data_IF_091412758952
#
_entry.id   IF_091412758952
#
_cell.length_a   1.000
_cell.length_b   1.000
_cell.length_c   1.000
_cell.angle_alpha   90.00
_cell.angle_beta   90.00
_cell.angle_gamma   90.00
#
_symmetry.space_group_name_H-M   'P 1'
#
loop_
_entity.id
_entity.type
_entity.pdbx_description
1 polymer ?
#
# COMPACT_ATOMS: atom_id res chain seq x y z
N UNK A 1 15.23 -2.49 8.86
CA UNK A 1 15.20 -3.24 9.82
C UNK A 1 14.64 -1.90 10.99
N UNK A 2 13.89 -1.60 12.08
CA UNK A 2 13.35 -0.71 12.59
C UNK A 2 14.72 -1.05 13.69
N UNK A 3 15.19 -1.95 14.21
CA UNK A 3 15.88 -2.33 15.34
C UNK A 3 17.54 -1.96 15.14
N UNK A 4 18.12 -1.90 13.77
CA UNK A 4 19.29 -1.76 13.56
C UNK A 4 19.42 -1.10 11.57
N UNK A 5 18.25 -1.02 11.37
CA UNK A 5 18.65 0.12 9.87
C UNK A 5 19.10 -0.48 8.66
N UNK A 6 19.70 -1.97 9.16
CA UNK A 6 20.62 -2.44 7.82
C UNK A 6 19.83 -2.82 6.62
N UNK A 7 18.89 -2.79 6.47
CA UNK A 7 18.35 -3.67 5.29
C UNK A 7 17.18 -3.27 4.59
N UNK A 8 16.87 -3.29 3.58
CA UNK A 8 16.13 -2.70 2.30
C UNK A 8 16.60 -3.85 1.63
N UNK A 9 14.25 -4.15 1.44
CA UNK A 9 13.57 -5.04 0.52
C UNK A 9 13.19 -4.01 -0.84
N UNK A 10 13.34 -4.73 -1.73
CA UNK A 10 13.06 -3.87 -2.76
C UNK A 10 12.28 -5.11 -3.65
N UNK A 11 11.22 -4.56 -3.74
CA UNK A 11 10.11 -5.74 -4.85
C UNK A 11 10.20 -4.61 -6.28
N UNK A 12 10.31 -5.57 -7.17
CA UNK A 12 10.46 -5.67 -8.73
C UNK A 12 9.38 -5.84 -9.52
N UNK A 13 9.40 -4.60 -10.69
CA UNK A 13 8.41 -4.65 -11.75
C UNK A 13 9.11 -5.51 -12.80
N UNK A 14 8.45 -6.19 -13.09
CA UNK A 14 8.78 -7.43 -14.71
C UNK A 14 9.22 -6.05 -15.92
N UNK A 15 10.36 -6.38 -16.49
CA UNK A 15 10.46 -5.72 -17.77
C UNK A 15 9.58 -6.23 -18.80
N UNK A 16 8.59 -4.60 -18.44
CA UNK A 16 7.19 -5.32 -19.18
C UNK A 16 7.25 -5.19 -20.66
N UNK A 17 8.31 -4.92 -21.31
CA UNK A 17 9.23 -4.72 -22.76
C UNK A 17 9.07 -6.10 -23.43
N UNK A 18 9.94 -6.87 -22.73
CA UNK A 18 10.77 -7.79 -23.13
C UNK A 18 10.23 -9.14 -22.92
N UNK A 19 9.71 -9.24 -21.70
CA UNK A 19 9.39 -10.16 -19.99
C UNK A 19 10.41 -11.23 -20.46
N UNK A 20 11.73 -11.08 -20.58
CA UNK A 20 12.82 -12.03 -20.09
C UNK A 20 13.26 -12.08 -18.57
N UNK A 21 13.34 -13.24 -18.41
CA UNK A 21 14.58 -13.92 -17.30
C UNK A 21 15.71 -12.94 -17.34
N UNK A 22 16.03 -12.27 -16.29
CA UNK A 22 17.38 -11.52 -15.80
C UNK A 22 18.51 -12.42 -15.50
N UNK A 23 19.56 -11.98 -15.55
CA UNK A 23 20.49 -12.68 -14.51
C UNK A 23 20.50 -12.28 -13.28
N UNK A 24 20.35 -13.17 -12.42
CA UNK A 24 20.13 -12.81 -10.44
C UNK A 24 21.97 -13.09 -10.47
N UNK A 25 22.36 -11.95 -10.09
CA UNK A 25 23.96 -12.27 -9.72
C UNK A 25 24.51 -12.90 -8.44
N UNK A 26 23.25 -13.65 -7.78
CA UNK A 26 23.46 -14.29 -6.53
C UNK A 26 23.73 -15.91 -6.71
N UNK A 27 22.79 -16.45 -7.94
CA UNK A 27 22.06 -17.83 -8.24
C UNK A 27 23.25 -17.77 -9.40
N UNK A 28 23.17 -16.94 -9.88
CA UNK A 28 23.95 -17.11 -11.41
C UNK A 28 23.37 -17.74 -12.79
N UNK A 29 21.56 -17.77 -12.22
CA UNK A 29 21.39 -18.34 -13.70
C UNK A 29 20.13 -17.19 -13.94
N UNK A 30 19.47 -16.97 -14.66
CA UNK A 30 18.59 -16.42 -15.87
C UNK A 30 17.18 -16.88 -14.78
N UNK A 31 17.02 -16.04 -14.36
CA UNK A 31 15.63 -15.65 -13.17
C UNK A 31 14.37 -14.63 -13.29
N UNK A 32 13.26 -14.83 -12.86
CA UNK A 32 12.49 -13.76 -13.22
C UNK A 32 12.61 -12.70 -12.15
N UNK A 33 12.64 -11.20 -12.21
CA UNK A 33 13.17 -10.74 -11.43
C UNK A 33 12.05 -10.67 -10.35
N UNK A 34 12.34 -10.46 -8.70
CA UNK A 34 11.18 -10.63 -7.52
C UNK A 34 11.57 -9.38 -6.75
N UNK A 35 12.35 -10.11 -5.66
CA UNK A 35 12.71 -9.19 -4.45
C UNK A 35 13.88 -9.39 -4.30
N UNK A 36 14.44 -8.40 -4.00
CA UNK A 36 15.88 -7.96 -3.41
C UNK A 36 15.96 -7.58 -2.09
N UNK A 37 16.66 -8.62 -1.35
CA UNK A 37 17.50 -8.34 0.01
C UNK A 37 18.97 -8.11 -0.16
N UNK A 38 18.70 -6.47 0.49
CA UNK A 38 19.73 -5.38 0.29
C UNK A 38 20.77 -5.53 1.72
N UNK A 39 21.88 -5.39 1.97
CA UNK A 39 22.55 -5.14 3.58
C UNK A 39 22.93 -3.48 3.19
N UNK A 40 22.59 -2.53 4.14
CA UNK A 40 22.81 -1.42 4.11
C UNK A 40 23.25 -1.01 5.60
N UNK A 41 23.95 -1.94 5.99
CA UNK A 41 24.76 -1.69 7.35
C UNK A 41 25.86 -0.52 6.56
N UNK A 42 26.94 -0.82 5.89
CA UNK A 42 27.45 0.35 5.24
C UNK A 42 26.78 1.12 4.11
N UNK A 43 26.06 2.62 4.34
CA UNK A 43 25.36 2.55 3.24
C UNK A 43 25.95 3.39 1.98
N UNK A 44 27.04 3.23 2.65
CA UNK A 44 28.22 3.88 1.31
C UNK A 44 28.52 2.57 0.21
N UNK A 45 28.12 1.57 0.91
CA UNK A 45 28.51 -0.07 0.14
C UNK A 45 27.21 -0.58 0.03
N UNK A 46 26.27 -0.19 -0.22
CA UNK A 46 25.14 -1.60 0.05
C UNK A 46 25.95 -2.94 -0.97
N UNK A 47 25.49 -3.98 -0.31
CA UNK A 47 25.38 -4.89 -0.61
C UNK A 47 24.09 -5.99 -0.84
N UNK A 48 24.09 -6.55 -2.23
CA UNK A 48 22.33 -7.45 -2.35
C UNK A 48 23.04 -8.84 -2.38
N UNK A 49 22.47 -8.84 -1.15
CA UNK A 49 22.81 -10.27 -0.39
C UNK A 49 21.78 -11.89 -0.64
N UNK A 50 20.68 -10.85 -0.95
CA UNK A 50 20.13 -12.33 -2.02
C UNK A 50 18.90 -11.74 -2.65
N UNK A 51 18.12 -12.62 -3.41
CA UNK A 51 17.23 -12.14 -4.47
C UNK A 51 16.35 -13.27 -4.57
N UNK A 52 14.90 -13.21 -4.16
CA UNK A 52 14.22 -13.79 -4.17
C UNK A 52 13.31 -13.89 -5.59
N UNK A 53 13.23 -14.94 -6.55
CA UNK A 53 12.75 -14.50 -7.70
C UNK A 53 10.96 -14.45 -7.65
N UNK A 54 10.90 -14.44 -8.85
CA UNK A 54 9.51 -14.47 -9.31
C UNK A 54 8.96 -15.59 -10.02
N UNK A 55 7.69 -16.11 -10.21
CA UNK A 55 6.94 -16.74 -11.56
C UNK A 55 6.97 -16.02 -12.42
N UNK A 56 7.02 -17.19 -13.79
CA UNK A 56 6.91 -15.78 -15.43
C UNK A 56 5.64 -15.49 -15.12
N UNK A 57 6.34 -13.83 -15.74
CA UNK A 57 5.45 -12.74 -16.25
C UNK A 57 4.85 -12.22 -14.65
N UNK A 58 5.01 -12.32 -13.34
CA UNK A 58 4.53 -12.06 -12.06
C UNK A 58 5.17 -10.52 -11.96
N UNK A 59 4.53 -9.50 -10.97
CA UNK A 59 4.83 -8.52 -11.20
C UNK A 59 4.37 -8.40 -9.40
N UNK A 60 5.59 -8.29 -8.24
CA UNK A 60 5.63 -8.68 -7.20
C UNK A 60 6.25 -7.21 -6.36
N UNK A 61 5.94 -6.15 -6.79
CA UNK A 61 6.65 -4.56 -6.44
C UNK A 61 7.08 -4.10 -5.25
N UNK A 62 5.21 -4.85 -4.73
CA UNK A 62 5.02 -4.40 -3.25
C UNK A 62 5.37 -5.25 -2.28
N UNK A 63 6.18 -5.19 -1.45
CA UNK A 63 6.53 -5.62 -0.02
C UNK A 63 6.39 -4.76 1.47
N UNK A 64 6.20 -5.20 2.05
CA UNK A 64 5.93 -5.52 3.69
C UNK A 64 7.02 -6.01 4.69
N UNK A 65 7.21 -5.59 5.82
CA UNK A 65 8.17 -6.59 6.74
C UNK A 65 7.80 -6.24 7.82
N UNK A 66 7.74 -7.24 9.19
CA UNK A 66 7.16 -7.08 10.19
C UNK A 66 8.32 -8.04 10.95
N UNK A 67 9.22 -7.44 12.18
CA UNK A 67 9.92 -7.59 12.51
C UNK A 67 9.43 -8.26 13.76
N UNK A 68 10.19 -9.37 14.70
CA UNK A 68 10.22 -10.06 15.82
C UNK A 68 8.87 -10.03 16.20
N UNK A 69 7.99 -10.96 15.52
CA UNK A 69 6.75 -10.80 14.94
C UNK A 69 5.84 -11.71 16.43
N UNK A 70 5.33 -11.00 16.94
CA UNK A 70 4.93 -10.91 18.42
C UNK A 70 3.83 -12.02 18.34
N UNK A 71 2.93 -12.79 17.73
CA UNK A 71 2.11 -13.66 17.32
C UNK A 71 2.04 -15.24 16.98
N UNK A 72 1.55 -16.07 17.96
CA UNK A 72 1.60 -17.79 17.84
C UNK A 72 2.89 -18.00 18.25
N UNK A 73 2.91 -19.24 18.78
CA UNK A 73 4.52 -19.82 19.34
C UNK A 73 5.20 -20.38 18.71
N UNK A 74 5.09 -20.38 17.37
CA UNK A 74 6.16 -20.81 16.40
C UNK A 74 6.20 -20.08 15.42
N UNK A 75 5.24 -18.50 15.12
CA UNK A 75 5.97 -17.38 14.72
C UNK A 75 6.93 -16.32 15.71
N UNK A 76 6.79 -16.45 16.88
CA UNK A 76 7.32 -15.14 18.13
C UNK A 76 8.56 -15.32 17.61
N UNK A 77 9.24 -13.95 17.56
CA UNK A 77 10.75 -13.49 17.65
C UNK A 77 11.54 -13.85 16.44
N UNK A 78 10.49 -14.20 15.16
CA UNK A 78 10.75 -14.22 13.37
C UNK A 78 10.43 -13.10 13.13
N UNK A 79 10.81 -12.97 11.83
CA UNK A 79 10.97 -11.70 11.09
C UNK A 79 9.86 -12.61 9.80
N UNK A 80 9.04 -11.43 8.90
CA UNK A 80 8.53 -12.01 7.65
C UNK A 80 8.56 -11.07 6.55
N UNK A 81 8.62 -11.34 5.72
CA UNK A 81 8.26 -10.19 4.36
C UNK A 81 6.82 -10.93 3.39
N UNK A 82 5.84 -10.07 3.34
CA UNK A 82 4.77 -10.14 2.37
C UNK A 82 4.91 -9.55 1.44
N UNK A 83 4.67 -9.93 0.04
CA UNK A 83 5.00 -9.86 -1.56
C UNK A 83 3.35 -9.89 -2.04
N UNK A 84 3.19 -8.71 -2.56
CA UNK A 84 1.66 -8.35 -3.40
C UNK A 84 1.85 -8.87 -4.75
N UNK A 85 1.23 -9.38 -5.26
CA UNK A 85 1.11 -9.65 -6.95
C UNK A 85 0.01 -8.96 -7.90
N UNK A 86 0.56 -7.67 -8.75
CA UNK A 86 -0.47 -7.11 -9.62
C UNK A 86 -0.41 -7.96 -10.80
N UNK A 87 0.52 -8.62 -10.98
CA UNK A 87 0.50 -9.64 -12.61
C UNK A 87 0.99 -10.66 -12.13
N UNK A 88 0.40 -12.07 -13.06
CA UNK A 88 0.81 -13.56 -12.67
C UNK A 88 -0.85 -13.81 -12.34
N UNK A 89 -1.42 -14.84 -13.04
CA UNK A 89 -2.30 -15.36 -13.54
C UNK A 89 -3.24 -15.98 -12.08
N UNK A 90 -2.17 -16.33 -11.15
CA UNK A 90 -2.67 -17.61 -9.84
C UNK A 90 -2.51 -16.77 -8.13
N UNK A 91 -1.50 -16.16 -8.34
CA UNK A 91 -1.12 -15.14 -6.71
C UNK A 91 -1.59 -13.63 -6.54
N UNK A 92 -2.22 -13.59 -5.05
CA UNK A 92 -2.40 -12.14 -4.83
C UNK A 92 -1.34 -12.32 -3.98
N UNK A 93 -0.97 -13.27 -2.76
CA UNK A 93 0.42 -13.04 -1.99
C UNK A 93 1.03 -13.72 -1.46
N UNK A 94 2.19 -13.29 -1.49
CA UNK A 94 3.44 -14.94 -0.54
C UNK A 94 4.09 -14.47 0.41
N UNK A 95 4.28 -14.93 1.58
CA UNK A 95 4.97 -14.93 2.99
C UNK A 95 5.79 -15.22 3.21
N UNK A 96 7.13 -14.95 3.21
CA UNK A 96 8.25 -15.30 3.39
C UNK A 96 8.98 -15.06 4.87
N UNK A 97 9.81 -16.06 5.20
CA UNK A 97 10.74 -15.63 7.00
C UNK A 97 11.90 -15.44 6.31
N UNK A 98 12.16 -14.49 6.93
CA UNK A 98 13.71 -13.67 6.55
C UNK A 98 14.49 -13.31 7.72
N UNK A 99 14.23 -14.39 8.90
CA UNK A 99 14.73 -14.33 10.03
C UNK A 99 16.42 -14.71 9.40
N UNK A 100 16.41 -15.73 8.81
CA UNK A 100 17.91 -16.23 8.72
C UNK A 100 18.48 -15.55 8.15
N UNK A 101 18.21 -13.84 6.95
CA UNK A 101 18.83 -13.24 5.83
C UNK A 101 20.29 -12.56 6.69
N UNK A 102 20.71 -12.54 8.32
CA UNK A 102 21.41 -11.59 8.82
C UNK A 102 22.89 -12.94 8.89
N UNK A 103 22.27 -14.40 9.13
CA UNK A 103 22.95 -15.32 8.81
C UNK A 103 23.36 -16.54 7.89
N UNK A 104 22.38 -16.90 6.97
CA UNK A 104 22.41 -17.37 5.97
C UNK A 104 20.73 -17.05 4.66
N UNK A 105 21.26 -16.13 3.96
CA UNK A 105 20.08 -15.55 3.45
C UNK A 105 19.33 -16.40 2.45
N UNK A 106 20.53 -17.58 2.54
CA UNK A 106 19.94 -19.02 1.34
C UNK A 106 18.78 -19.87 2.63
N UNK A 107 18.65 -19.96 3.49
CA UNK A 107 17.53 -20.06 4.17
C UNK A 107 15.96 -19.22 4.19
N UNK A 108 16.67 -18.09 3.71
CA UNK A 108 15.31 -17.64 3.53
C UNK A 108 13.64 -18.89 3.21
N UNK A 109 12.92 -18.44 3.77
CA UNK A 109 11.84 -19.57 3.06
C UNK A 109 10.43 -18.94 2.76
N UNK A 110 9.79 -19.77 1.66
CA UNK A 110 8.10 -19.27 1.62
C UNK A 110 7.64 -20.34 2.40
N UNK A 111 6.72 -19.62 3.19
CA UNK A 111 6.08 -20.24 4.12
C UNK A 111 4.32 -20.04 4.11
N UNK A 112 4.09 -19.48 3.12
CA UNK A 112 2.52 -19.69 2.59
C UNK A 112 2.68 -18.19 1.72
N UNK A 113 1.53 -18.86 0.45
CA UNK A 113 0.87 -18.01 -0.35
C UNK A 113 -1.05 -18.43 -0.48
N UNK A 114 -1.10 -17.17 -1.03
CA UNK A 114 -2.62 -17.25 -1.09
C UNK A 114 -2.55 -16.88 -2.78
N UNK A 115 -3.27 -18.01 -3.40
CA UNK A 115 -3.47 -18.21 -4.73
C UNK A 115 -5.16 -17.42 -5.32
N UNK A 116 -5.15 -16.72 -6.28
CA UNK A 116 -5.86 -16.30 -7.05
C UNK A 116 -7.20 -17.18 -7.30
N UNK A 117 -8.15 -17.70 -7.30
CA UNK A 117 -8.88 -18.62 -7.52
C UNK A 117 -10.81 -18.15 -7.90
N UNK A 118 -11.27 -18.73 -8.60
CA UNK A 118 -13.04 -18.48 -9.11
C UNK A 118 -13.13 -17.52 -8.00
N UNK A 119 -12.95 -18.30 -6.96
CA UNK A 119 -14.39 -17.85 -5.59
C UNK A 119 -13.67 -16.61 -4.79
N UNK A 120 -12.41 -15.95 -4.45
CA UNK A 120 -11.43 -15.36 -4.38
C UNK A 120 -10.72 -13.98 -5.06
N UNK A 121 -11.46 -14.09 -6.53
CA UNK A 121 -10.80 -13.79 -7.42
C UNK A 121 -11.46 -13.07 -8.64
N UNK A 122 -11.45 -12.09 -9.38
CA UNK A 122 -12.39 -11.99 -10.62
C UNK A 122 -11.61 -11.64 -11.86
N UNK A 123 -11.65 -12.67 -12.55
CA UNK A 123 -11.27 -13.01 -13.89
C UNK A 123 -11.45 -11.67 -15.10
N UNK A 124 -10.85 -11.64 -16.03
CA UNK A 124 -10.59 -11.02 -16.53
C UNK A 124 -12.26 -10.00 -17.24
N UNK A 125 -13.32 -10.30 -16.90
CA UNK A 125 -14.69 -10.57 -16.99
C UNK A 125 -15.43 -9.66 -16.12
N UNK A 126 -14.62 -9.26 -15.10
CA UNK A 126 -15.71 -8.55 -13.95
C UNK A 126 -15.09 -6.67 -14.49
N UNK A 127 -15.03 -6.35 -15.67
CA UNK A 127 -14.84 -4.60 -15.99
C UNK A 127 -14.01 -4.10 -16.25
N UNK A 128 -12.92 -5.16 -16.08
CA UNK A 128 -11.33 -4.44 -16.91
C UNK A 128 -10.16 -5.09 -16.33
N UNK A 129 -9.23 -5.23 -16.70
CA UNK A 129 -8.03 -6.19 -17.08
C UNK A 129 -7.28 -6.39 -15.61
N UNK A 130 -7.74 -5.98 -14.51
CA UNK A 130 -6.63 -5.44 -13.53
C UNK A 130 -7.38 -6.75 -12.16
N UNK A 131 -8.20 -6.78 -11.67
CA UNK A 131 -9.12 -7.23 -10.65
C UNK A 131 -8.98 -8.17 -9.80
N UNK A 132 -7.74 -8.98 -10.06
CA UNK A 132 -7.59 -10.26 -9.30
C UNK A 132 -6.43 -10.06 -8.53
N UNK A 133 -6.00 -8.70 -8.47
CA UNK A 133 -4.60 -9.04 -7.73
C UNK A 133 -4.71 -7.99 -6.52
N UNK A 134 -3.72 -8.45 -5.60
CA UNK A 134 -3.16 -7.57 -4.34
C UNK A 134 -1.93 -6.59 -4.97
N UNK A 135 -2.61 -5.24 -5.15
CA UNK A 135 -1.62 -3.91 -5.40
C UNK A 135 -0.88 -3.38 -4.13
N UNK A 136 -1.34 -2.86 -3.40
CA UNK A 136 -0.27 -3.00 -2.15
C UNK A 136 -1.04 -2.76 -1.06
N UNK A 137 -0.45 -3.40 0.02
CA UNK A 137 -0.95 -3.38 1.22
C UNK A 137 -0.14 -3.23 2.45
N UNK A 138 -0.78 -3.27 3.82
CA UNK A 138 -0.03 -2.86 5.21
C UNK A 138 0.15 -3.82 6.14
N UNK A 139 0.88 -4.69 6.46
CA UNK A 139 0.81 -5.83 7.35
C UNK A 139 0.88 -5.05 8.93
N UNK A 140 -0.06 -5.20 10.08
CA UNK A 140 0.32 -4.51 11.29
C UNK A 140 0.78 -5.73 12.06
N UNK A 141 1.78 -5.41 12.65
CA UNK A 141 2.53 -5.82 13.53
C UNK A 141 1.81 -5.94 15.31
N UNK A 142 1.17 -4.95 15.28
CA UNK A 142 0.02 -4.65 16.64
C UNK A 142 -1.11 -5.80 16.83
N UNK A 143 -1.70 -5.71 15.33
CA UNK A 143 -3.30 -6.56 15.52
C UNK A 143 -2.89 -8.08 14.72
N UNK A 144 -1.74 -7.84 13.97
CA UNK A 144 -1.45 -9.36 12.71
C UNK A 144 -2.32 -9.66 11.43
N UNK A 145 -2.95 -8.19 12.12
CA UNK A 145 -3.95 -7.86 10.66
C UNK A 145 -3.24 -7.49 9.70
N UNK A 146 -3.54 -7.83 8.06
CA UNK A 146 -3.02 -6.98 6.82
C UNK A 146 -4.15 -6.83 5.98
N UNK A 147 -4.35 -5.53 5.25
CA UNK A 147 -5.02 -4.97 4.86
C UNK A 147 -4.03 -5.03 3.48
N UNK A 148 -5.31 -5.18 2.29
CA UNK A 148 -4.57 -5.17 0.82
C UNK A 148 -5.54 -4.89 -0.38
N UNK A 149 -4.74 -4.00 -1.00
CA UNK A 149 -5.86 -3.41 -1.93
C UNK A 149 -5.76 -4.95 -2.98
N UNK A 150 -7.54 -5.42 -3.42
CA UNK A 150 -7.43 -6.23 -3.89
C UNK A 150 -9.13 -6.55 -4.76
N UNK A 151 -8.83 -7.91 -5.62
CA UNK A 151 -9.92 -7.85 -6.09
C UNK A 151 -10.46 -8.79 -5.66
N UNK A 152 -11.70 -8.98 -6.10
CA UNK A 152 -13.04 -10.55 -5.66
C UNK A 152 -13.31 -10.13 -6.67
N UNK A 153 -14.82 -11.24 -6.99
CA UNK A 153 -16.17 -12.12 -7.73
C UNK A 153 -16.93 -11.02 -7.11
N UNK A 154 -17.39 -10.48 -8.18
CA UNK A 154 -18.63 -9.39 -7.56
C UNK A 154 -18.72 -8.34 -7.34
N UNK A 155 -17.11 -7.67 -7.20
CA UNK A 155 -16.89 -6.23 -7.50
C UNK A 155 -16.23 -5.75 -8.65
N UNK A 156 -16.86 -4.49 -9.25
CA UNK A 156 -16.26 -3.69 -10.42
C UNK A 156 -14.34 -3.11 -10.07
N UNK A 157 -13.91 -3.12 -9.06
CA UNK A 157 -12.74 -2.76 -9.65
C UNK A 157 -12.10 -3.38 -8.18
N UNK A 158 -10.61 -2.99 -8.02
CA UNK A 158 -9.69 -3.54 -6.55
C UNK A 158 -10.65 -3.04 -5.10
N UNK A 159 -11.09 -3.67 -4.40
CA UNK A 159 -11.40 -3.15 -3.12
C UNK A 159 -10.29 -3.32 -1.21
N UNK A 160 -10.31 -3.00 -0.33
CA UNK A 160 -10.03 -3.48 0.30
C UNK A 160 -9.94 -5.23 1.23
N UNK A 161 -9.31 -5.69 0.88
CA UNK A 161 -9.35 -6.85 1.93
C UNK A 161 -8.63 -6.69 3.37
N UNK A 162 -8.83 -7.35 4.17
CA UNK A 162 -8.10 -7.46 5.58
C UNK A 162 -8.19 -8.92 5.59
N UNK A 163 -6.76 -9.71 6.17
CA UNK A 163 -6.71 -10.95 6.17
C UNK A 163 -5.56 -11.75 7.71
N UNK A 164 -6.06 -12.03 8.59
CA UNK A 164 -5.59 -12.43 9.15
C UNK A 164 -4.08 -13.10 9.24
N UNK A 165 -3.20 -12.74 9.84
CA UNK A 165 -1.51 -13.62 9.61
C UNK A 165 -0.95 -13.68 10.95
N UNK A 166 -2.00 -13.27 11.95
CA UNK A 166 -0.98 -14.09 13.64
C UNK A 166 -0.18 -15.26 13.27
N UNK A 167 -0.83 -15.72 12.27
CA UNK A 167 -0.21 -17.45 11.82
C UNK A 167 0.06 -17.18 10.43
N UNK A 168 1.56 -16.84 10.42
CA UNK A 168 1.78 -16.55 8.59
C UNK A 168 1.63 -17.50 8.06
N UNK A 169 1.71 -18.71 8.54
CA UNK A 169 1.50 -20.26 7.59
C UNK A 169 0.36 -20.51 7.33
N UNK A 170 -0.99 -19.65 7.71
CA UNK A 170 -2.47 -19.67 7.79
C UNK A 170 -2.74 -18.92 7.70
N UNK A 171 -2.58 -18.20 6.84
CA UNK A 171 -3.53 -16.69 6.54
C UNK A 171 -4.90 -17.06 6.20
N UNK A 172 -5.44 -15.91 6.79
CA UNK A 172 -7.46 -16.32 7.00
C UNK A 172 -7.63 -14.79 6.11
N UNK A 173 -8.81 -15.33 5.71
CA UNK A 173 -9.48 -14.06 5.03
C UNK A 173 -10.81 -14.09 6.26
N UNK A 174 -10.42 -12.19 6.59
CA UNK A 174 -11.21 -11.65 7.78
C UNK A 174 -12.53 -10.61 6.83
N UNK A 175 -12.32 -10.35 6.72
CA UNK A 175 -13.62 -8.97 5.61
C UNK A 175 -12.64 -8.22 4.86
N UNK A 176 -13.43 -6.85 4.36
CA UNK A 176 -13.43 -6.22 3.22
C UNK A 176 -14.68 -4.88 3.35
N UNK A 177 -13.99 -3.95 2.84
CA UNK A 177 -14.85 -2.83 2.56
C UNK A 177 -14.48 -2.27 0.86
N UNK A 178 -15.36 -1.61 1.17
CA UNK A 178 -15.63 -0.91 -0.55
C UNK A 178 -16.72 0.53 -0.07
N UNK A 179 -16.25 0.99 -1.67
CA UNK A 179 -17.32 3.03 -1.66
C UNK A 179 -18.21 2.03 -2.19
N UNK A 180 -19.57 2.62 -1.87
CA UNK A 180 -20.83 2.57 -3.01
C UNK A 180 -20.75 2.64 -4.34
N UNK A 181 -21.38 1.40 -5.09
CA UNK A 181 -20.93 1.49 -6.55
C UNK A 181 -20.12 0.59 -6.88
N UNK A 182 -19.30 0.28 -5.65
CA UNK A 182 -18.20 -1.03 -6.42
C UNK A 182 -18.14 -2.08 -6.23
N UNK A 183 -19.34 -2.10 -5.77
CA UNK A 183 -19.78 -4.00 -5.92
C UNK A 183 -21.16 -3.80 -7.31
N UNK A 184 -21.02 -4.88 -7.69
CA UNK A 184 -21.49 -5.06 -8.82
C UNK A 184 -23.31 -5.38 -8.48
N UNK A 185 -23.81 -4.58 -9.30
CA UNK A 185 -25.35 -4.07 -8.36
C UNK A 185 -25.85 -3.14 -7.92
N UNK A 186 -25.12 -2.21 -7.63
CA UNK A 186 -24.73 -1.26 -6.83
C UNK A 186 -24.89 0.21 -7.65
N UNK A 187 -25.45 1.57 -7.51
CA UNK A 187 -25.84 2.15 -8.57
C UNK A 187 -24.35 3.10 -8.10
N UNK A 188 -24.64 4.43 -8.49
CA UNK A 188 -23.16 5.17 -8.95
C UNK A 188 -21.70 4.84 -8.83
N UNK A 189 -21.27 4.15 -9.89
CA UNK A 189 -20.18 3.07 -10.25
C UNK A 189 -19.26 4.49 -10.70
N UNK A 190 -18.07 4.87 -10.31
CA UNK A 190 -17.06 5.55 -10.74
C UNK A 190 -16.22 4.47 -10.97
N UNK A 191 -15.67 4.76 -11.55
CA UNK A 191 -14.02 4.00 -11.72
C UNK A 191 -12.90 4.22 -10.68
N UNK A 192 -12.78 3.40 -9.85
CA UNK A 192 -12.04 3.36 -8.71
C UNK A 192 -11.55 2.42 -7.62
N UNK A 193 -10.37 2.53 -8.12
CA UNK A 193 -9.20 1.25 -6.91
C UNK A 193 -8.62 1.99 -5.58
N UNK A 194 -8.91 1.18 -5.36
CA UNK A 194 -8.36 0.76 -3.56
C UNK A 194 -7.16 0.73 -4.36
N UNK A 195 -6.32 1.87 -3.77
CA UNK A 195 -4.62 1.61 -4.26
C UNK A 195 -3.84 0.99 -3.09
N UNK A 196 -3.59 1.91 -1.41
CA UNK A 196 -3.00 1.87 -0.87
C UNK A 196 -3.42 2.14 0.64
N UNK A 197 -3.63 0.83 1.20
CA UNK A 197 -4.35 1.13 2.69
C UNK A 197 -3.24 1.57 3.71
N UNK A 198 -3.75 2.82 4.21
CA UNK A 198 -3.14 2.70 5.60
C UNK A 198 -3.51 2.41 6.77
N UNK A 199 -3.23 1.89 7.77
CA UNK A 199 -4.00 1.39 9.00
C UNK A 199 -3.19 2.65 10.12
N UNK A 200 -4.16 3.38 10.72
CA UNK A 200 -4.26 3.96 12.31
C UNK A 200 -4.56 2.92 13.68
N UNK A 201 -3.74 2.13 14.13
CA UNK A 201 -4.31 1.30 15.20
C UNK A 201 -4.80 1.63 16.52
N UNK A 202 -4.66 2.74 17.09
CA UNK A 202 -4.84 3.44 18.06
C UNK A 202 -6.22 4.16 18.09
N UNK A 203 -6.77 4.18 16.93
CA UNK A 203 -8.05 4.88 16.55
C UNK A 203 -8.93 4.21 15.17
N UNK A 204 -8.54 2.84 15.68
CA UNK A 204 -9.43 1.74 14.77
C UNK A 204 -10.02 2.35 13.41
N UNK A 205 -8.76 3.17 12.97
CA UNK A 205 -9.22 3.19 10.74
C UNK A 205 -8.04 2.88 9.87
N UNK A 206 -8.59 2.22 8.93
CA UNK A 206 -8.08 2.52 7.81
C UNK A 206 -8.16 3.35 7.08
N UNK A 207 -7.25 3.86 6.35
CA UNK A 207 -6.94 5.43 5.03
C UNK A 207 -6.77 4.65 3.69
N UNK A 208 -7.67 4.69 2.48
CA UNK A 208 -7.00 4.76 1.50
C UNK A 208 -7.45 5.67 0.62
N UNK A 209 -6.29 5.55 -0.59
CA UNK A 209 -6.35 6.12 -1.84
C UNK A 209 -7.05 5.86 -2.61
N UNK A 210 -8.18 6.48 -4.03
CA UNK A 210 -8.58 5.32 -5.01
C UNK A 210 -8.06 6.31 -6.08
N UNK A 211 -6.79 5.54 -6.73
CA UNK A 211 -6.46 5.65 -8.35
C UNK A 211 -7.55 5.45 -9.42
N UNK A 212 -7.36 6.20 -10.61
CA UNK A 212 -7.65 6.31 -11.77
C UNK A 212 -8.69 6.64 -11.58
N UNK A 213 -9.93 7.77 -12.42
CA UNK A 213 -11.63 7.77 -12.63
C UNK A 213 -12.41 8.99 -11.30
N UNK A 214 -12.17 8.88 -10.67
CA UNK A 214 -12.72 9.91 -9.77
C UNK A 214 -11.99 10.53 -8.72
N UNK A 215 -10.57 9.97 -8.19
CA UNK A 215 -9.84 10.69 -7.17
C UNK A 215 -10.72 10.86 -5.80
N UNK A 216 -11.05 9.62 -5.17
CA UNK A 216 -11.11 9.36 -4.27
C UNK A 216 -10.46 9.01 -3.09
N UNK A 217 -10.79 9.91 -1.81
CA UNK A 217 -10.09 9.70 -0.37
C UNK A 217 -10.69 8.70 0.23
N UNK A 218 -10.92 7.57 1.30
CA UNK A 218 -12.04 7.13 2.37
C UNK A 218 -11.50 7.01 3.53
N UNK A 219 -12.29 6.71 4.49
CA UNK A 219 -11.79 6.18 6.09
C UNK A 219 -12.67 4.98 6.61
N UNK A 220 -12.54 3.92 7.01
CA UNK A 220 -13.26 3.01 7.53
C UNK A 220 -12.81 3.01 8.64
N UNK A 221 -14.00 2.67 9.26
CA UNK A 221 -14.13 2.11 11.10
C UNK A 221 -13.53 0.71 10.80
N UNK A 222 -12.44 0.04 11.24
CA UNK A 222 -12.24 -1.09 11.79
C UNK A 222 -12.22 -1.66 13.16
N UNK A 223 -13.02 -1.34 13.80
CA UNK A 223 -12.68 -1.99 15.47
C UNK A 223 -13.66 -3.09 15.28
N UNK A 224 -14.50 -3.72 14.41
CA UNK A 224 -14.72 -5.05 14.04
C UNK A 224 -13.80 -5.06 12.75
N UNK A 225 -12.76 -5.52 12.38
CA UNK A 225 -12.40 -5.72 10.68
C UNK A 225 -13.16 -7.37 9.97
N UNK A 226 -14.30 -7.60 10.41
CA UNK A 226 -14.55 -8.40 9.98
C UNK A 226 -16.21 -7.80 9.31
N UNK A 227 -16.51 -6.62 9.75
CA UNK A 227 -17.50 -5.76 9.20
C UNK A 227 -17.03 -4.48 8.95
N UNK A 228 -15.93 -3.87 8.03
CA UNK A 228 -15.73 -2.54 8.32
C UNK A 228 -16.71 -1.46 8.29
N UNK A 229 -16.66 -0.44 8.46
CA UNK A 229 -17.81 0.76 7.79
C UNK A 229 -17.24 2.33 7.31
N UNK A 230 -17.77 2.59 6.53
CA UNK A 230 -17.34 3.82 6.16
C UNK A 230 -17.66 4.73 6.81
N UNK A 231 -16.48 5.20 7.44
CA UNK A 231 -16.75 6.52 8.28
C UNK A 231 -16.94 7.76 7.20
N UNK A 232 -16.27 8.11 6.20
CA UNK A 232 -16.47 9.16 4.86
C UNK A 232 -15.33 8.78 4.13
N UNK A 233 -15.65 9.66 2.61
CA UNK A 233 -15.13 9.81 1.90
C UNK A 233 -14.97 11.21 0.98
N UNK A 234 -14.00 11.25 0.63
CA UNK A 234 -14.18 12.40 -0.32
C UNK A 234 -14.00 12.51 -1.73
N UNK A 235 -14.07 12.88 -2.70
CA UNK A 235 -14.03 13.22 -4.06
C UNK A 235 -13.44 14.67 -4.44
N UNK A 236 -11.54 14.40 -4.78
CA UNK A 236 -10.61 14.90 -5.10
C UNK A 236 -10.66 15.79 -6.17
N UNK A 237 -11.48 14.74 -7.01
CA UNK A 237 -11.42 15.43 -8.81
C UNK A 237 -12.28 16.55 -9.03
N UNK A 238 -12.51 17.58 -10.32
CA UNK A 238 -11.44 17.27 -11.24
C UNK A 238 -9.88 17.17 -10.61
N UNK A 239 -9.50 18.73 -9.93
CA UNK A 239 -8.10 18.49 -10.03
C UNK A 239 -7.52 17.25 -9.49
N UNK A 240 -7.78 16.41 -8.41
CA UNK A 240 -7.38 15.27 -8.21
C UNK A 240 -7.73 13.81 -9.00
N UNK A 241 -7.03 13.21 -8.96
CA UNK A 241 -7.22 12.12 -10.43
C UNK A 241 -6.80 10.87 -9.71
N UNK A 242 -5.46 10.96 -8.78
CA UNK A 242 -5.04 9.24 -8.40
C UNK A 242 -4.74 9.36 -7.04
N UNK A 243 -5.28 10.25 -5.83
CA UNK A 243 -5.27 10.04 -4.50
C UNK A 243 -4.32 8.29 -4.31
N UNK A 244 -2.96 8.58 -3.80
CA UNK A 244 -2.12 7.59 -3.51
C UNK A 244 -2.23 6.70 -2.36
N UNK A 245 -1.64 7.83 -1.29
CA UNK A 245 -1.38 7.61 0.01
C UNK A 245 -2.36 8.35 0.75
N UNK A 246 -2.53 7.93 1.88
CA UNK A 246 -3.08 9.39 2.60
C UNK A 246 -3.10 8.24 4.35
N UNK A 247 -2.31 9.57 4.85
CA UNK A 247 -1.82 9.48 6.23
C UNK A 247 -2.15 10.17 6.83
N UNK A 248 -2.62 9.79 8.51
CA UNK A 248 -3.49 10.55 9.31
C UNK A 248 -2.35 10.91 10.35
N UNK A 249 -2.70 12.32 10.67
CA UNK A 249 -1.38 13.19 10.88
C UNK A 249 -1.92 13.52 12.72
N UNK A 250 -2.07 13.34 13.64
CA UNK A 250 -2.54 14.79 14.88
C UNK A 250 -1.15 15.37 15.52
N UNK A 251 -1.66 16.02 15.58
CA UNK A 251 -0.96 16.99 16.73
C UNK A 251 -1.87 17.72 17.80
N UNK A 252 -1.18 17.32 18.89
CA UNK A 252 -1.46 17.34 19.97
C UNK A 252 -2.16 19.41 20.83
N UNK A 253 -1.11 19.94 19.75
CA UNK A 253 -1.35 21.56 19.99
C UNK A 253 -1.20 22.09 18.79
N UNK A 254 -2.58 22.57 17.95
CA UNK A 254 -2.13 23.51 16.88
C UNK A 254 -2.45 25.00 17.17
N UNK A 255 -1.59 25.98 17.44
CA UNK A 255 -2.04 27.26 17.95
C UNK A 255 -3.22 27.68 17.53
N UNK A 256 -3.96 28.19 17.92
CA UNK A 256 -5.28 28.62 17.45
C UNK A 256 -5.09 30.04 17.06
N UNK A 257 -5.66 30.96 16.26
CA UNK A 257 -5.87 32.19 15.61
C UNK A 257 -6.10 33.41 16.79
N UNK A 258 -6.94 32.71 17.54
CA UNK A 258 -7.56 33.75 18.84
C UNK A 258 -6.88 32.84 19.94
N UNK A 259 -5.91 34.05 20.31
CA UNK A 259 -5.49 33.56 21.58
C UNK A 259 -6.05 33.41 22.94
N UNK A 260 -7.51 33.52 22.58
CA UNK A 260 -8.21 33.02 23.72
C UNK A 260 -8.71 32.07 23.89
N UNK A 261 -8.70 31.13 22.99
CA UNK A 261 -9.01 29.24 23.10
C UNK A 261 -7.76 28.25 23.37
N UNK A 262 -7.02 29.27 23.45
CA UNK A 262 -5.12 27.84 23.43
C UNK A 262 -5.38 27.20 22.84
N UNK A 263 -4.07 26.82 22.50
CA UNK A 263 -3.87 25.18 21.38
C UNK A 263 -4.72 24.58 21.58
N UNK A 264 -5.25 23.53 20.60
CA UNK A 264 -6.11 22.75 20.41
C UNK A 264 -5.96 21.36 19.65
N UNK A 265 -6.36 20.65 19.82
CA UNK A 265 -5.91 18.77 19.31
C UNK A 265 -6.49 19.06 17.59
N UNK A 266 -5.42 18.76 16.62
CA UNK A 266 -6.11 18.35 15.09
C UNK A 266 -5.57 17.25 15.01
N UNK A 267 -6.22 16.93 13.84
CA UNK A 267 -6.02 15.63 13.39
C UNK A 267 -6.48 16.18 11.63
N UNK A 268 -4.80 15.72 10.71
CA UNK A 268 -5.42 15.73 9.45
C UNK A 268 -4.99 14.66 9.20
N UNK A 269 -5.42 14.61 7.62
CA UNK A 269 -5.13 13.63 6.20
C UNK A 269 -4.49 13.96 5.67
N UNK A 270 -3.00 13.57 5.19
CA UNK A 270 -2.15 13.60 3.87
C UNK A 270 -2.26 13.22 3.54
N UNK A 271 -2.88 13.74 1.91
CA UNK A 271 -3.00 13.03 1.15
C UNK A 271 -2.03 13.34 -0.47
N UNK A 272 -1.26 12.52 -0.47
CA UNK A 272 -0.29 12.21 -2.22
C UNK A 272 -1.42 11.68 -3.25
N UNK A 273 -1.36 12.22 -4.56
CA UNK A 273 -1.78 12.78 -5.65
C UNK A 273 -0.72 11.98 -6.39
N UNK A 274 -0.82 10.43 -7.22
CA UNK A 274 -0.16 10.16 -8.49
C UNK A 274 -1.17 9.91 -9.71
N UNK A 275 -0.47 11.35 -10.58
CA UNK A 275 -1.49 11.40 -12.06
C UNK A 275 -0.45 10.97 -13.01
N UNK A 276 -1.16 9.95 -13.59
CA UNK A 276 -0.27 9.04 -14.95
C UNK A 276 -0.44 9.82 -16.20
N UNK A 277 -1.23 10.85 -16.23
CA UNK A 277 -1.49 12.28 -17.57
C UNK A 277 -0.30 11.75 -17.75
N UNK A 278 -0.30 11.52 -19.13
CA UNK A 278 0.98 11.39 -20.25
C UNK A 278 -0.13 12.88 -20.95
N UNK A 279 -0.75 13.91 -20.75
CA UNK A 279 -1.43 14.70 -21.29
C UNK A 279 -1.39 16.04 -20.45
N UNK A 280 -0.01 16.15 -20.74
CA UNK A 280 0.23 17.75 -20.42
C UNK A 280 -0.85 18.89 -21.04
N UNK A 281 -0.91 18.64 -21.57
CA UNK A 281 -2.56 19.51 -22.72
C UNK A 281 -3.52 19.84 -21.16
N UNK A 282 -3.50 19.11 -20.56
CA UNK A 282 -5.05 19.46 -19.61
C UNK A 282 -4.44 20.05 -17.82
N UNK A 283 -2.86 20.40 -17.79
CA UNK A 283 -1.92 21.22 -17.00
C UNK A 283 -2.39 20.93 -15.46
N UNK A 284 -2.45 19.79 -15.60
CA UNK A 284 -2.92 18.90 -13.90
C UNK A 284 -1.82 18.26 -13.44
N UNK A 285 -1.10 19.05 -12.51
CA UNK A 285 0.26 18.68 -11.73
C UNK A 285 -0.65 17.38 -10.68
N UNK A 286 0.37 16.26 -10.42
CA UNK A 286 -0.23 15.40 -9.09
C UNK A 286 0.51 16.91 -7.87
N UNK A 287 -0.72 16.66 -6.78
CA UNK A 287 -0.45 17.39 -5.43
C UNK A 287 -0.80 16.67 -4.76
N UNK A 288 0.14 17.33 -3.30
CA UNK A 288 -0.52 16.88 -1.83
C UNK A 288 -1.38 17.85 -1.62
N UNK A 289 -2.61 17.30 -0.99
CA UNK A 289 -3.66 17.59 -0.44
C UNK A 289 -3.72 17.57 0.87
N UNK A 290 -4.51 18.08 2.49
CA UNK A 290 -4.30 18.30 3.69
C UNK A 290 -5.60 18.49 3.59
N UNK A 291 -6.69 17.48 4.27
CA UNK A 291 -8.14 17.41 4.71
C UNK A 291 -7.62 18.00 6.30
N UNK A 292 -8.65 18.40 6.98
CA UNK A 292 -8.86 18.57 8.76
C UNK A 292 -10.07 17.75 8.37
N UNK A 293 -9.28 16.63 9.59
CA UNK A 293 -10.34 15.49 9.69
C UNK A 293 -10.69 15.18 11.66
N UNK A 294 -10.40 16.28 11.98
CA UNK A 294 -10.54 16.27 13.46
C UNK A 294 -12.10 16.13 14.06
N UNK A 295 -12.86 16.31 12.95
CA UNK A 295 -14.15 16.24 13.18
C UNK A 295 -14.64 14.80 11.71
N UNK A 296 -14.47 13.91 12.38
CA UNK A 296 -13.70 12.69 11.50
C UNK A 296 -15.26 12.48 9.95
N UNK A 297 -16.37 12.58 10.37
CA UNK A 297 -17.42 12.69 9.85
C UNK A 297 -17.66 13.76 8.64
N UNK A 298 -16.90 14.72 9.35
CA UNK A 298 -16.99 15.96 7.75
C UNK A 298 -15.34 16.45 7.55
N UNK A 299 -14.77 15.87 6.83
CA UNK A 299 -13.35 16.26 6.20
C UNK A 299 -13.14 17.49 5.36
N UNK A 300 -12.44 18.45 6.09
CA UNK A 300 -12.57 19.57 4.97
C UNK A 300 -11.02 19.82 4.82
N UNK A 301 -11.07 20.14 3.25
CA UNK A 301 -10.10 20.23 2.62
C UNK A 301 -9.21 21.74 3.20
N UNK A 302 -7.66 21.62 3.79
CA UNK A 302 -7.56 22.71 3.99
C UNK A 302 -6.68 23.43 3.36
N UNK A 303 -5.47 22.62 2.79
CA UNK A 303 -4.50 23.51 2.07
C UNK A 303 -4.23 22.17 0.36
N UNK A 304 -3.80 22.60 -0.05
CA UNK A 304 -2.80 21.92 -1.30
C UNK A 304 -1.28 22.30 -1.09
N UNK A 305 -0.73 21.47 -1.97
CA UNK A 305 1.24 21.69 -2.27
C UNK A 305 1.40 21.37 -3.37
N UNK A 306 1.81 21.62 -4.53
CA UNK A 306 2.46 21.27 -5.82
C UNK A 306 3.58 21.59 -5.82
N UNK A 307 3.81 21.09 -7.06
CA UNK A 307 6.12 21.14 -7.00
C UNK A 307 5.74 23.17 -7.96
N UNK A 308 6.63 23.36 -7.62
CA UNK A 308 6.57 24.67 -7.98
C UNK A 308 7.12 24.79 -9.64
N UNK A 309 6.93 24.26 -10.04
CA UNK A 309 7.79 24.21 -11.85
C UNK A 309 6.70 24.50 -12.79
N UNK A 310 7.07 25.34 -13.82
CA UNK A 310 6.01 26.08 -14.58
C UNK A 310 5.59 25.42 -15.81
N UNK A 311 6.66 24.67 -16.04
CA UNK A 311 6.25 23.91 -17.20
C UNK A 311 6.95 22.58 -17.26
N UNK A 312 6.04 21.28 -16.32
CA UNK A 312 6.45 20.11 -16.27
C UNK A 312 6.72 19.34 -17.60
N UNK A 313 5.76 20.17 -18.22
CA UNK A 313 5.62 19.24 -19.56
C UNK A 313 7.06 18.54 -20.44
N UNK A 314 7.77 19.79 -20.50
CA UNK A 314 9.71 19.78 -20.66
C UNK A 314 10.30 18.45 -19.95
N UNK A 315 9.69 18.25 -18.64
CA UNK A 315 10.46 17.58 -18.11
C UNK A 315 10.31 15.92 -18.30
N UNK A 316 9.39 15.32 -19.51
CA UNK A 316 9.13 13.80 -19.69
C UNK A 316 8.25 13.02 -18.31
N UNK A 317 8.11 12.34 -18.82
CA UNK A 317 7.35 11.65 -17.78
C UNK A 317 6.50 12.06 -17.17
N UNK A 318 6.17 11.39 -15.83
CA UNK A 318 5.29 11.73 -14.36
C UNK A 318 5.69 12.46 -13.64
N UNK A 319 5.09 13.65 -13.42
CA UNK A 319 5.87 14.77 -12.60
C UNK A 319 5.15 15.11 -11.22
N UNK A 320 5.40 14.76 -10.40
CA UNK A 320 4.74 15.40 -8.66
C UNK A 320 4.72 14.67 -8.22
N UNK A 321 4.02 14.54 -6.81
CA UNK A 321 4.25 13.80 -5.37
C UNK A 321 3.84 12.64 -6.29
N UNK A 322 4.34 11.55 -5.78
CA UNK A 322 3.48 9.88 -5.73
C UNK A 322 3.07 9.38 -4.82
N UNK A 323 4.41 9.04 -3.89
CA UNK A 323 4.14 8.71 -2.46
C UNK A 323 4.73 9.43 -0.92
N UNK A 324 4.23 10.18 -0.12
CA UNK A 324 4.99 10.28 1.28
C UNK A 324 5.10 9.03 2.16
N UNK A 325 5.93 9.67 2.95
CA UNK A 325 6.73 8.56 3.88
C UNK A 325 5.14 8.65 4.90
N UNK A 326 5.14 7.30 4.85
CA UNK A 326 3.99 6.50 5.79
C UNK A 326 4.12 6.56 7.20
N UNK A 327 3.63 7.75 7.52
CA UNK A 327 3.20 7.54 9.11
C UNK A 327 2.10 7.60 9.68
N UNK A 328 2.08 7.15 10.83
CA UNK A 328 0.45 7.10 11.87
C UNK A 328 1.05 8.54 13.03
N UNK A 329 0.01 9.29 13.05
CA UNK A 329 0.41 10.01 14.25
C UNK A 329 1.78 11.37 14.28
N UNK A 330 1.97 11.15 13.33
CA UNK A 330 3.61 11.67 12.77
C UNK A 330 5.08 10.73 13.43
N UNK A 331 4.53 9.31 13.64
CA UNK A 331 5.12 8.08 14.23
C UNK A 331 5.39 8.08 12.74
N UNK A 332 6.83 7.66 12.71
CA UNK A 332 7.46 7.00 11.29
C UNK A 332 6.89 5.49 11.34
N UNK A 333 6.16 5.05 10.53
CA UNK A 333 6.18 3.78 10.22
C UNK A 333 6.99 3.02 10.11
N UNK A 334 6.67 1.79 10.96
CA UNK A 334 8.09 0.84 10.96
C UNK A 334 8.68 0.25 9.72
N UNK A 335 8.11 0.47 8.17
CA UNK A 335 8.75 0.58 7.25
C UNK A 335 9.77 1.34 6.70
N UNK A 336 9.96 2.54 7.90
CA UNK A 336 10.51 4.01 7.42
C UNK A 336 12.32 4.05 8.24
N UNK A 337 12.02 2.56 8.94
CA UNK A 337 13.65 2.56 9.38
C UNK A 337 14.48 1.37 8.82
#
# INVERSE_FOLDING_TARGET
DPANGDWVYIGHVPNSRTQEATLNPISGKAEWNGTSVVDISDPSSPQLVWHIPNQVSANSRSVSVVYDYGFGSESLGRDYLIRNFEAGDELKFQIFDITSRTSDPSQIELVSEITATPENSCGRGCGGALINRAHKGFWSQESGLFYSASGEPGFRTTILHIWDLQDPRAPRFVGRAWLPGQKVGEEGFEEQYVHHPIVDEDNDRVYAGFRIGSGHVAAWDISDPSEPSLVWSYDTSPPGRGPHTVSPITYDSVPNVTAAEGALPRTYALVSDEYDGLECGHGMKSRVYMFDITHETHPMPVSTWQVPVGNFCDTGGNFGPHQHAETVNGSLNRFEN
#
